data_IF_660294909866
#
_entry.id   IF_660294909866
#
_cell.length_a   1.000
_cell.length_b   1.000
_cell.length_c   1.000
_cell.angle_alpha   90.00
_cell.angle_beta   90.00
_cell.angle_gamma   90.00
#
_symmetry.space_group_name_H-M   'P 1'
#
loop_
_entity.id
_entity.type
_entity.pdbx_description
1 polymer ?
#
# COMPACT_ATOMS: atom_id res chain seq x y z
N UNK A 1 24.69 26.69 26.17
CA UNK A 1 24.45 25.63 25.62
C UNK A 1 26.08 24.77 25.12
N UNK A 2 26.68 24.03 25.09
CA UNK A 2 27.89 24.03 24.62
C UNK A 2 28.18 22.56 23.67
N UNK A 3 28.91 22.85 22.44
CA UNK A 3 28.71 21.26 21.37
C UNK A 3 28.24 21.54 20.40
N UNK A 4 28.04 20.69 19.59
CA UNK A 4 27.39 20.49 18.37
C UNK A 4 25.67 20.30 18.68
N UNK A 5 24.74 21.59 18.31
CA UNK A 5 23.50 20.93 17.69
C UNK A 5 22.85 21.17 16.02
N UNK A 6 21.87 20.19 16.29
CA UNK A 6 21.17 19.93 14.96
C UNK A 6 19.99 20.73 14.57
N UNK A 7 19.75 21.50 13.40
CA UNK A 7 18.97 22.35 13.75
C UNK A 7 17.93 22.12 12.55
N UNK A 8 18.40 21.27 11.46
CA UNK A 8 18.07 20.64 10.25
C UNK A 8 18.81 19.74 10.29
N UNK A 9 18.30 18.42 9.90
CA UNK A 9 18.54 17.20 9.13
C UNK A 9 17.29 15.85 9.99
N UNK A 10 17.96 14.83 10.38
CA UNK A 10 17.07 13.43 11.07
C UNK A 10 16.34 14.02 12.19
N UNK A 11 15.11 13.55 11.63
CA UNK A 11 14.42 13.47 13.36
C UNK A 11 14.59 11.90 14.16
N UNK A 12 14.51 11.86 15.18
CA UNK A 12 14.26 10.28 15.91
C UNK A 12 13.46 9.23 15.05
N UNK A 13 13.73 8.09 14.89
CA UNK A 13 12.88 7.35 14.29
C UNK A 13 12.80 7.34 12.62
N UNK A 14 13.30 8.21 12.29
CA UNK A 14 13.11 8.79 10.58
C UNK A 14 13.62 7.87 9.66
N UNK A 15 12.84 7.06 9.04
CA UNK A 15 13.69 6.20 8.05
C UNK A 15 13.63 6.97 6.51
N UNK A 16 14.85 6.90 6.00
CA UNK A 16 15.58 7.75 4.43
C UNK A 16 15.54 6.27 3.80
N UNK A 17 14.70 6.35 2.20
CA UNK A 17 14.58 6.04 1.28
C UNK A 17 15.97 5.40 0.89
N UNK A 18 16.14 4.25 0.68
CA UNK A 18 16.81 3.62 0.24
C UNK A 18 17.58 3.52 -1.62
N UNK A 19 18.56 3.55 -1.81
CA UNK A 19 18.60 3.35 -3.59
C UNK A 19 19.92 2.46 -3.83
N UNK A 20 19.68 1.43 -4.05
CA UNK A 20 20.44 0.17 -4.67
C UNK A 20 21.45 0.00 -3.15
N UNK A 21 20.75 0.10 -2.18
CA UNK A 21 21.27 -0.58 -0.85
C UNK A 21 22.08 0.58 0.26
N UNK A 22 21.66 1.53 -0.22
CA UNK A 22 22.06 2.70 0.63
C UNK A 22 21.35 4.23 0.61
N UNK A 23 21.48 4.76 1.51
CA UNK A 23 20.36 5.96 2.40
C UNK A 23 21.57 7.14 2.05
N UNK A 24 21.02 8.63 1.81
CA UNK A 24 21.85 9.53 2.45
C UNK A 24 21.19 10.33 3.50
N UNK A 25 22.29 10.46 4.73
CA UNK A 25 21.47 11.56 5.68
C UNK A 25 22.41 12.39 6.10
N UNK A 26 21.41 13.71 5.65
CA UNK A 26 22.10 15.26 5.58
C UNK A 26 21.97 15.83 7.38
N UNK A 27 22.21 16.43 7.68
CA UNK A 27 22.55 17.05 8.92
C UNK A 27 22.93 18.25 8.84
N UNK A 28 22.86 19.43 9.51
CA UNK A 28 23.32 20.76 9.79
C UNK A 28 22.96 21.10 10.98
N UNK A 29 23.70 22.24 11.31
CA UNK A 29 22.98 23.12 12.28
C UNK A 29 24.52 23.67 13.09
N UNK A 30 24.09 23.99 14.10
CA UNK A 30 25.09 24.96 15.13
C UNK A 30 25.59 24.01 16.27
N UNK A 31 27.39 25.15 16.06
CA UNK A 31 28.26 24.68 17.23
C UNK A 31 28.69 25.97 18.22
N UNK A 32 28.62 25.52 19.51
CA UNK A 32 28.57 26.65 20.26
C UNK A 32 30.18 25.85 21.25
N UNK A 33 31.49 27.03 21.33
CA UNK A 33 32.31 27.04 22.28
C UNK A 33 31.99 26.97 23.93
N UNK A 34 33.36 26.33 24.49
CA UNK A 34 33.18 26.36 25.76
C UNK A 34 34.03 27.38 25.98
N UNK A 35 34.14 28.29 27.02
CA UNK A 35 35.54 29.46 27.62
C UNK A 35 36.34 28.84 27.90
N UNK A 36 35.67 27.93 29.08
CA UNK A 36 36.89 26.67 29.78
C UNK A 36 37.55 26.09 28.72
N UNK A 37 37.04 26.16 27.91
CA UNK A 37 38.00 25.04 26.72
C UNK A 37 38.53 25.63 25.63
N UNK A 38 39.11 26.43 25.13
CA UNK A 38 39.54 27.27 23.77
C UNK A 38 40.10 26.41 22.68
N UNK A 39 39.15 26.33 22.05
CA UNK A 39 39.50 25.27 20.48
C UNK A 39 40.10 26.92 19.39
N UNK A 40 41.27 26.31 18.77
CA UNK A 40 41.98 27.05 17.73
C UNK A 40 41.43 26.83 16.51
N UNK A 41 40.90 25.75 16.09
CA UNK A 41 40.22 25.54 14.92
C UNK A 41 39.12 24.40 15.53
N UNK A 42 37.65 25.32 15.85
CA UNK A 42 36.99 23.89 15.85
C UNK A 42 36.65 23.09 14.79
N UNK A 43 36.42 22.13 14.78
CA UNK A 43 35.78 21.16 13.54
C UNK A 43 34.51 20.33 14.26
N UNK A 44 33.10 20.32 13.52
CA UNK A 44 32.33 19.56 13.79
C UNK A 44 32.50 18.00 13.15
N UNK A 45 32.70 17.09 13.89
CA UNK A 45 32.34 15.53 13.74
C UNK A 45 31.37 15.02 13.59
N UNK A 46 30.96 14.01 12.42
CA UNK A 46 29.35 13.12 12.78
C UNK A 46 30.20 11.67 12.37
N UNK A 47 29.39 10.81 12.63
CA UNK A 47 29.15 9.44 12.47
C UNK A 47 28.03 8.86 12.69
N UNK A 48 28.07 7.56 12.09
CA UNK A 48 26.33 6.48 12.33
C UNK A 48 27.25 5.38 12.95
N UNK A 49 26.31 5.07 14.12
CA UNK A 49 26.47 3.74 14.62
C UNK A 49 25.33 2.64 14.85
N UNK A 50 26.00 1.92 14.48
CA UNK A 50 24.65 0.80 14.97
C UNK A 50 24.17 0.25 16.17
N UNK A 51 23.03 0.63 16.43
CA UNK A 51 22.21 0.64 18.00
C UNK A 51 22.30 -0.17 18.60
N UNK A 52 22.47 -1.59 17.99
CA UNK A 52 22.54 -2.92 18.56
C UNK A 52 23.62 -3.41 19.22
N UNK A 53 25.09 -2.95 18.63
CA UNK A 53 26.29 -3.30 18.96
C UNK A 53 27.04 -1.98 19.72
N UNK A 54 26.96 -0.78 18.81
CA UNK A 54 27.54 0.40 19.56
C UNK A 54 28.72 0.13 18.34
N UNK A 55 28.81 -0.34 17.22
CA UNK A 55 29.79 -0.72 16.08
C UNK A 55 29.44 0.78 15.04
N UNK A 56 30.29 1.59 14.56
CA UNK A 56 30.66 2.62 13.95
C UNK A 56 30.60 1.71 12.30
N UNK A 57 29.36 2.46 11.82
CA UNK A 57 29.41 1.89 10.03
C UNK A 57 30.55 2.61 9.14
N UNK A 58 31.27 3.64 9.81
CA UNK A 58 32.19 4.66 9.34
C UNK A 58 32.57 5.60 10.58
N UNK A 59 33.88 5.29 10.08
CA UNK A 59 34.58 6.40 11.02
C UNK A 59 34.17 7.90 11.07
N UNK A 60 34.36 8.61 12.50
CA UNK A 60 34.02 9.79 12.09
C UNK A 60 34.38 10.91 11.12
N UNK A 61 33.62 11.43 10.42
CA UNK A 61 33.90 11.92 9.08
C UNK A 61 33.29 13.84 8.97
N UNK A 62 34.65 14.64 8.86
CA UNK A 62 34.18 15.75 9.39
C UNK A 62 33.49 16.42 8.16
N UNK A 63 32.50 17.59 9.28
CA UNK A 63 31.78 18.07 8.30
C UNK A 63 32.02 19.67 7.79
N UNK A 64 31.55 20.42 6.44
CA UNK A 64 31.63 21.69 6.27
C UNK A 64 31.77 22.74 7.29
N UNK A 65 32.10 23.22 7.83
CA UNK A 65 31.78 24.54 8.78
C UNK A 65 31.61 26.18 7.50
N UNK A 66 30.71 26.65 8.58
CA UNK A 66 30.64 28.01 7.98
C UNK A 66 30.85 28.97 9.37
N UNK A 67 32.00 29.17 9.43
CA UNK A 67 32.43 30.13 10.44
C UNK A 67 31.75 31.52 10.72
N UNK A 68 31.16 31.92 9.99
CA UNK A 68 30.36 33.22 9.93
C UNK A 68 28.99 32.96 10.41
N UNK A 69 28.59 32.13 10.64
CA UNK A 69 27.53 31.84 11.69
C UNK A 69 27.93 30.66 12.90
N UNK A 70 28.64 30.33 12.73
CA UNK A 70 29.48 28.88 13.38
C UNK A 70 28.01 28.24 13.32
N UNK A 71 27.89 27.76 11.76
CA UNK A 71 27.75 26.96 11.37
C UNK A 71 27.98 25.72 10.81
N UNK A 72 27.49 24.65 10.54
CA UNK A 72 27.90 23.30 10.11
C UNK A 72 27.04 22.56 9.22
N UNK A 73 27.76 21.54 8.42
CA UNK A 73 26.46 20.57 7.75
C UNK A 73 27.21 19.34 6.99
N UNK A 74 26.62 18.18 7.29
CA UNK A 74 27.33 17.12 6.57
C UNK A 74 26.04 16.28 5.65
N UNK A 75 26.33 15.30 5.32
CA UNK A 75 25.62 14.56 4.20
C UNK A 75 26.81 13.06 4.68
N UNK A 76 26.17 12.19 5.18
CA UNK A 76 26.60 10.51 5.36
C UNK A 76 26.04 9.65 4.20
N UNK A 77 26.85 8.90 3.83
CA UNK A 77 26.28 7.75 2.56
C UNK A 77 26.11 6.69 3.73
N UNK A 78 25.08 5.78 3.83
CA UNK A 78 24.71 4.97 5.25
C UNK A 78 24.29 4.13 4.20
N UNK A 79 24.46 2.50 4.74
CA UNK A 79 23.90 1.36 4.16
C UNK A 79 22.16 0.96 4.38
N UNK A 80 21.60 0.12 3.59
CA UNK A 80 20.40 0.06 3.91
C UNK A 80 20.34 -1.18 5.39
N UNK A 81 19.66 -0.64 6.23
CA UNK A 81 19.54 -1.29 7.48
C UNK A 81 19.48 -0.44 8.75
N UNK A 82 19.59 -0.82 10.41
CA UNK A 82 19.09 -0.05 11.14
C UNK A 82 18.73 -1.33 12.04
N UNK A 83 18.32 -0.58 13.47
CA UNK A 83 18.58 0.72 14.23
C UNK A 83 20.02 1.33 13.84
N UNK A 84 20.20 2.56 13.65
CA UNK A 84 21.45 3.40 13.24
C UNK A 84 21.01 4.85 14.64
N UNK A 85 21.94 5.17 15.34
CA UNK A 85 22.18 6.24 15.82
C UNK A 85 23.04 7.29 14.82
N UNK A 86 22.83 8.34 14.87
CA UNK A 86 23.78 9.75 14.38
C UNK A 86 24.35 10.36 15.47
N UNK A 87 25.72 10.09 15.72
CA UNK A 87 26.14 10.67 16.99
C UNK A 87 26.91 12.21 16.28
N UNK A 88 27.23 13.37 16.78
CA UNK A 88 28.20 14.58 16.93
C UNK A 88 28.69 15.04 17.70
N UNK A 89 30.14 15.40 17.50
CA UNK A 89 30.85 15.91 18.16
C UNK A 89 31.63 17.05 18.03
N UNK A 90 32.51 17.96 18.53
CA UNK A 90 33.40 19.07 18.52
C UNK A 90 34.69 18.81 18.78
N UNK A 91 35.68 19.25 17.72
CA UNK A 91 37.02 18.96 18.71
C UNK A 91 37.98 19.88 18.03
N UNK A 92 39.17 20.16 18.07
CA UNK A 92 39.74 20.19 17.18
C UNK A 92 40.07 19.99 15.80
N UNK A 93 40.62 20.25 14.70
CA UNK A 93 40.44 20.13 13.61
C UNK A 93 41.60 18.87 13.28
N UNK A 94 42.58 19.13 13.59
CA UNK A 94 43.61 17.83 13.89
C UNK A 94 43.90 16.89 14.77
N UNK A 95 42.56 17.08 15.67
CA UNK A 95 42.44 15.82 16.93
C UNK A 95 42.54 14.67 16.11
N UNK A 96 42.66 13.55 16.87
CA UNK A 96 43.29 11.93 16.59
C UNK A 96 42.12 11.29 16.84
N UNK A 97 41.84 11.33 18.30
CA UNK A 97 41.34 10.49 19.05
C UNK A 97 39.60 11.43 19.80
N UNK A 98 38.74 11.15 18.79
CA UNK A 98 37.29 11.63 19.08
C UNK A 98 36.54 10.76 19.71
N UNK A 99 36.78 9.47 20.50
CA UNK A 99 35.98 9.40 21.62
C UNK A 99 35.79 9.97 23.09
N UNK A 100 36.67 11.29 23.30
CA UNK A 100 36.55 11.70 24.29
C UNK A 100 36.43 13.35 24.32
N UNK A 101 35.78 13.44 22.39
CA UNK A 101 35.53 14.89 21.86
C UNK A 101 34.52 15.05 22.95
N UNK A 102 33.84 16.67 22.89
CA UNK A 102 33.21 17.27 23.40
C UNK A 102 31.85 16.99 22.09
N UNK A 103 31.13 16.40 23.05
CA UNK A 103 29.49 15.72 22.79
C UNK A 103 28.49 16.76 21.89
N UNK A 104 28.17 16.55 21.09
CA UNK A 104 26.73 16.99 20.57
C UNK A 104 25.81 16.33 20.37
N UNK A 105 24.74 16.96 19.96
CA UNK A 105 23.72 16.32 19.89
C UNK A 105 23.66 14.74 19.02
N UNK A 106 22.75 13.78 19.43
CA UNK A 106 22.34 13.02 18.82
C UNK A 106 21.06 12.45 18.11
N UNK A 107 20.79 11.48 17.34
CA UNK A 107 19.51 11.49 16.82
C UNK A 107 19.52 9.54 16.63
N UNK A 108 18.19 8.94 17.22
CA UNK A 108 18.04 7.94 17.57
C UNK A 108 17.29 7.03 16.57
N UNK A 109 17.12 5.82 16.62
CA UNK A 109 16.19 5.01 16.05
C UNK A 109 15.93 5.34 14.46
N UNK A 110 17.21 5.91 13.72
CA UNK A 110 17.34 5.87 12.23
C UNK A 110 17.50 4.93 11.13
N UNK A 111 16.32 4.52 10.39
CA UNK A 111 16.79 3.62 9.17
C UNK A 111 17.50 3.98 7.95
N UNK A 112 17.48 3.25 7.32
CA UNK A 112 17.19 2.82 5.86
C UNK A 112 17.24 2.08 5.32
N UNK A 113 16.30 2.16 4.23
CA UNK A 113 15.17 1.41 4.21
C UNK A 113 14.17 1.80 2.96
N UNK A 114 12.61 1.28 3.09
CA UNK A 114 11.88 1.68 1.60
C UNK A 114 10.88 2.17 2.52
N UNK A 115 10.14 3.39 1.80
CA UNK A 115 9.36 4.40 2.30
C UNK A 115 8.12 3.85 1.22
N UNK A 116 6.65 3.47 2.10
CA UNK A 116 5.76 3.08 1.52
C UNK A 116 4.79 4.56 1.80
N UNK A 117 3.59 4.95 0.96
CA UNK A 117 3.01 6.11 1.05
C UNK A 117 1.49 5.23 1.41
N UNK A 118 1.02 5.63 2.40
CA UNK A 118 -0.50 5.31 3.05
C UNK A 118 -1.47 6.14 2.47
N UNK A 119 -2.72 5.98 1.32
CA UNK A 119 -3.23 6.62 0.23
C UNK A 119 -4.88 6.02 0.46
N UNK A 120 -5.81 6.91 0.35
CA UNK A 120 -6.88 6.29 -0.13
C UNK A 120 -7.81 6.83 1.01
N UNK A 121 -9.05 5.71 1.37
CA UNK A 121 -9.93 6.28 2.35
C UNK A 121 -10.04 5.60 3.48
N UNK A 122 -11.41 5.32 4.21
CA UNK A 122 -11.26 5.59 5.93
C UNK A 122 -11.44 3.58 6.05
N UNK A 123 -11.22 2.53 5.42
CA UNK A 123 -10.26 1.70 5.39
C UNK A 123 -8.99 1.49 5.33
N UNK A 124 -8.21 2.61 4.60
CA UNK A 124 -6.57 2.81 4.33
C UNK A 124 -6.31 3.72 5.91
N UNK A 125 -6.85 4.51 6.20
CA UNK A 125 -6.89 5.02 7.04
C UNK A 125 -7.04 4.49 8.75
N UNK A 126 -7.34 3.53 8.62
CA UNK A 126 -7.96 2.53 9.55
C UNK A 126 -9.05 2.90 10.34
N UNK A 127 -10.14 2.23 10.38
CA UNK A 127 -11.85 2.35 10.95
C UNK A 127 -11.81 0.78 12.02
N UNK A 128 -10.67 0.24 11.93
CA UNK A 128 -10.78 -1.06 12.50
C UNK A 128 -11.35 -0.96 13.96
N UNK A 129 -12.20 -1.06 14.46
CA UNK A 129 -12.97 -0.84 15.80
C UNK A 129 -12.76 -1.86 16.85
N UNK A 130 -12.49 -3.25 16.69
CA UNK A 130 -12.56 -4.60 17.17
C UNK A 130 -10.86 -4.91 18.07
N UNK A 131 -11.10 -5.81 18.66
CA UNK A 131 -9.50 -5.55 19.37
C UNK A 131 -8.77 -6.75 18.55
N UNK A 132 -7.53 -6.10 18.02
CA UNK A 132 -6.90 -7.42 17.58
C UNK A 132 -5.20 -7.12 17.85
N UNK A 133 -4.32 -8.20 17.74
CA UNK A 133 -3.13 -8.76 18.78
C UNK A 133 -2.17 -8.26 17.31
N UNK A 134 -1.92 -7.02 17.06
CA UNK A 134 -1.15 -6.41 16.22
C UNK A 134 -0.19 -5.01 17.29
N UNK A 135 1.00 -5.71 18.01
CA UNK A 135 1.59 -4.76 18.44
C UNK A 135 2.58 -3.87 17.48
N UNK A 136 3.19 -2.38 18.22
CA UNK A 136 4.14 -1.92 17.59
C UNK A 136 5.66 -3.25 17.40
N UNK A 137 6.51 -2.67 16.42
CA UNK A 137 7.77 -3.43 16.20
C UNK A 137 9.14 -2.29 15.40
N UNK A 138 9.80 -2.67 16.50
CA UNK A 138 11.10 -1.41 16.13
C UNK A 138 11.58 -1.98 14.68
N UNK A 139 11.75 -0.78 13.91
CA UNK A 139 12.33 -1.12 12.48
C UNK A 139 11.00 -1.19 11.79
N UNK A 140 9.55 -0.93 11.98
CA UNK A 140 8.39 -0.18 11.00
C UNK A 140 8.35 0.80 11.81
N UNK A 141 8.51 2.24 11.17
CA UNK A 141 8.09 3.30 11.81
C UNK A 141 7.03 3.91 10.79
N UNK A 142 6.58 4.95 11.32
CA UNK A 142 5.74 5.80 10.99
C UNK A 142 5.68 7.38 10.98
N UNK A 143 5.47 8.04 9.59
CA UNK A 143 5.14 9.82 9.66
C UNK A 143 3.95 10.50 10.00
N UNK A 144 4.01 10.14 10.90
CA UNK A 144 2.52 10.96 11.69
C UNK A 144 1.79 12.05 10.61
N UNK A 145 0.55 12.24 10.72
CA UNK A 145 0.35 13.61 10.12
C UNK A 145 0.37 14.82 10.80
N UNK A 146 1.23 14.66 12.43
CA UNK A 146 1.73 16.12 13.06
C UNK A 146 3.38 16.46 12.72
N UNK A 147 3.40 15.77 11.11
CA UNK A 147 4.62 15.88 10.93
C UNK A 147 6.31 15.10 11.53
N UNK A 148 5.77 14.11 12.55
CA UNK A 148 6.64 13.79 13.53
C UNK A 148 6.83 12.03 13.06
N UNK A 149 7.95 11.75 13.21
CA UNK A 149 8.74 10.07 13.09
C UNK A 149 8.21 9.70 14.34
N UNK A 150 7.73 8.52 14.61
CA UNK A 150 7.26 7.82 15.40
C UNK A 150 7.30 6.08 15.20
N UNK A 151 7.72 5.43 16.25
CA UNK A 151 7.36 4.35 16.24
C UNK A 151 5.77 4.16 15.20
N UNK A 152 5.52 2.38 14.30
CA UNK A 152 4.33 2.50 13.87
C UNK A 152 3.20 1.84 15.11
N UNK A 153 2.50 2.36 15.26
CA UNK A 153 1.93 1.82 15.95
C UNK A 153 -0.15 2.36 16.12
N UNK A 154 -1.17 1.44 16.28
CA UNK A 154 -2.64 1.61 15.91
C UNK A 154 -3.14 2.92 16.83
N UNK A 155 -3.40 3.92 16.85
CA UNK A 155 -3.90 3.74 15.45
C UNK A 155 -3.32 5.00 14.09
N UNK A 156 -3.38 4.35 13.26
CA UNK A 156 -1.80 5.11 12.62
C UNK A 156 -2.73 6.43 11.73
N UNK A 157 -3.85 6.73 11.31
CA UNK A 157 -4.16 8.26 11.18
C UNK A 157 -4.47 8.77 11.99
N UNK A 158 -4.01 9.03 13.42
CA UNK A 158 -4.08 10.17 13.92
C UNK A 158 -3.88 11.53 13.60
N UNK A 159 -5.02 12.29 13.71
CA UNK A 159 -5.04 13.52 13.10
C UNK A 159 -4.90 14.94 13.92
N UNK A 160 -4.81 14.52 15.34
CA UNK A 160 -4.24 15.63 16.25
C UNK A 160 -2.56 16.75 16.53
N UNK A 161 -2.92 17.57 15.79
CA UNK A 161 -1.62 18.46 15.44
C UNK A 161 -1.51 18.55 14.02
N UNK A 162 -2.56 17.87 13.18
CA UNK A 162 -1.73 17.44 11.59
C UNK A 162 -1.49 18.82 10.92
N UNK A 163 -0.61 18.73 10.32
CA UNK A 163 0.11 19.92 9.36
C UNK A 163 -0.76 19.83 8.35
N UNK A 164 -1.27 19.15 7.89
CA UNK A 164 -2.46 18.97 6.64
C UNK A 164 -3.39 19.19 7.33
N UNK A 165 -4.32 20.14 7.39
CA UNK A 165 -5.35 20.24 7.75
C UNK A 165 -6.75 19.91 6.72
N UNK A 166 -6.46 19.26 5.17
CA UNK A 166 -7.08 18.46 4.42
C UNK A 166 -7.76 16.94 4.53
N UNK A 167 -6.46 16.71 5.40
CA UNK A 167 -5.97 14.91 5.65
C UNK A 167 -6.87 15.02 7.24
N UNK A 168 -7.37 15.85 8.04
CA UNK A 168 -7.88 16.06 9.25
C UNK A 168 -8.85 14.83 9.42
N UNK A 169 -9.18 13.53 10.27
CA UNK A 169 -10.21 12.93 10.44
C UNK A 169 -11.72 13.51 11.61
N UNK A 170 -12.56 13.42 11.11
CA UNK A 170 -13.83 13.61 11.95
C UNK A 170 -14.00 13.01 12.82
N UNK A 171 -13.53 11.65 12.99
CA UNK A 171 -14.10 10.42 13.72
C UNK A 171 -12.26 9.77 14.26
N UNK A 172 -12.66 9.57 15.82
CA UNK A 172 -11.06 8.74 16.13
C UNK A 172 -10.83 7.63 15.12
N UNK A 173 -9.35 7.79 14.67
CA UNK A 173 -9.24 6.40 13.95
C UNK A 173 -9.21 5.01 14.50
N UNK A 174 -8.69 3.94 14.11
CA UNK A 174 -8.65 2.78 14.76
C UNK A 174 -7.72 1.88 13.95
N UNK A 175 -7.80 0.15 14.32
CA UNK A 175 -6.88 -0.52 13.58
C UNK A 175 -7.13 -0.36 12.17
N UNK A 176 -6.05 -0.67 11.26
CA UNK A 176 -5.36 0.14 9.74
C UNK A 176 -4.29 -1.77 9.34
N UNK A 177 -4.48 -1.87 8.03
CA UNK A 177 -3.69 -2.80 7.48
C UNK A 177 -2.23 -2.31 7.52
N UNK A 178 -1.56 -1.56 7.60
CA UNK A 178 -0.28 -1.50 7.28
C UNK A 178 0.72 -1.29 8.28
N UNK A 179 0.47 -1.91 9.50
CA UNK A 179 1.32 -2.24 10.43
C UNK A 179 1.70 -3.55 10.43
N UNK A 180 0.70 -4.40 10.31
CA UNK A 180 1.02 -5.91 9.91
C UNK A 180 1.95 -5.38 8.33
N UNK A 181 1.54 -5.06 7.25
CA UNK A 181 2.40 -5.26 6.28
C UNK A 181 3.43 -4.47 6.35
N UNK A 182 3.92 -3.70 7.06
CA UNK A 182 5.47 -2.98 7.40
C UNK A 182 6.58 -3.73 8.42
N UNK A 183 5.65 -4.90 8.90
CA UNK A 183 6.11 -5.97 10.04
C UNK A 183 6.76 -7.09 9.05
N UNK A 184 5.63 -7.68 8.31
CA UNK A 184 6.03 -8.73 7.19
C UNK A 184 6.72 -8.37 6.49
N UNK A 185 6.78 -7.31 6.45
CA UNK A 185 7.63 -7.01 5.22
C UNK A 185 9.11 -6.70 5.48
N UNK A 186 8.96 -6.10 6.60
CA UNK A 186 10.69 -5.81 7.42
C UNK A 186 11.38 -6.94 7.24
N UNK A 187 10.16 -7.96 8.31
CA UNK A 187 11.34 -9.58 8.42
C UNK A 187 11.50 -10.36 6.72
N UNK A 188 11.02 -9.90 5.81
CA UNK A 188 11.64 -10.76 4.74
C UNK A 188 12.54 -9.90 3.92
N UNK A 189 12.36 -8.59 4.18
CA UNK A 189 13.79 -7.27 3.25
C UNK A 189 15.02 -7.24 3.87
N UNK A 190 14.48 -7.16 5.48
CA UNK A 190 15.82 -7.82 6.51
C UNK A 190 16.37 -6.21 6.70
N UNK A 191 15.50 -5.16 6.39
CA UNK A 191 15.93 -3.68 7.00
C UNK A 191 14.41 -2.97 7.17
N UNK A 192 14.82 -1.74 7.55
CA UNK A 192 13.87 -1.12 8.34
C UNK A 192 12.35 -0.59 6.85
N UNK A 193 11.28 -0.28 8.07
CA UNK A 193 9.96 -0.15 6.38
C UNK A 193 9.56 1.65 7.05
N UNK A 194 9.63 2.31 6.59
CA UNK A 194 9.01 3.63 6.73
C UNK A 194 7.42 3.44 6.11
N UNK A 195 6.52 4.27 7.25
CA UNK A 195 5.01 4.44 6.05
C UNK A 195 4.97 5.84 6.45
N UNK A 196 4.58 6.25 5.58
CA UNK A 196 3.97 7.99 5.02
C UNK A 196 2.39 8.05 5.45
N UNK A 197 1.79 8.33 6.38
CA UNK A 197 0.31 8.39 6.30
C UNK A 197 -0.46 9.54 5.31
N UNK A 198 -1.06 9.60 4.69
CA UNK A 198 -1.91 10.99 3.91
C UNK A 198 -2.95 10.42 3.74
N UNK A 199 -4.09 8.78 4.11
CA UNK A 199 -5.52 9.04 3.92
C UNK A 199 -6.18 9.44 4.68
N UNK A 200 -7.49 9.32 3.92
CA UNK A 200 -8.18 10.28 4.70
C UNK A 200 -10.16 9.35 4.33
N UNK A 201 -10.84 9.74 5.62
CA UNK A 201 -12.22 8.87 5.68
C UNK A 201 -13.14 9.70 4.85
N UNK A 202 -13.73 8.94 3.99
CA UNK A 202 -15.21 8.99 2.88
C UNK A 202 -14.22 9.61 1.62
N UNK A 203 -12.81 10.11 1.59
CA UNK A 203 -11.95 10.49 0.47
C UNK A 203 -13.30 10.04 -1.11
N UNK A 204 -13.62 10.79 -1.88
CA UNK A 204 -13.55 10.22 -3.65
C UNK A 204 -12.47 10.43 -4.00
N UNK A 205 -12.30 9.71 -4.69
CA UNK A 205 -10.91 9.73 -6.12
C UNK A 205 -11.09 11.27 -6.64
N UNK A 206 -12.31 11.75 -6.50
CA UNK A 206 -11.21 13.08 -7.61
C UNK A 206 -10.71 14.04 -6.38
N UNK A 207 -10.61 13.83 -5.29
CA UNK A 207 -9.89 14.67 -3.84
C UNK A 207 -8.38 14.20 -4.30
N UNK A 208 -8.25 13.09 -4.73
CA UNK A 208 -6.53 12.02 -5.13
C UNK A 208 -6.21 12.69 -6.92
N UNK A 209 -7.03 13.04 -7.35
CA UNK A 209 -6.38 13.59 -8.61
C UNK A 209 -6.04 14.96 -8.99
N UNK A 210 -4.92 15.27 -9.48
CA UNK A 210 -4.69 16.45 -9.50
C UNK A 210 -5.87 16.71 -10.79
N UNK A 211 -6.30 16.39 -11.83
CA UNK A 211 -6.94 17.22 -13.06
C UNK A 211 -8.39 17.09 -12.57
N UNK A 212 -9.03 17.14 -11.34
CA UNK A 212 -9.82 17.13 -10.39
C UNK A 212 -9.78 18.23 -9.76
N UNK A 213 -10.15 17.70 -8.52
CA UNK A 213 -10.16 18.80 -6.91
C UNK A 213 -8.68 18.66 -6.52
N UNK A 214 -7.82 17.21 -6.70
CA UNK A 214 -6.33 17.19 -6.62
C UNK A 214 -6.09 17.47 -4.74
N UNK A 215 -6.74 18.11 -4.08
CA UNK A 215 -6.55 18.37 -2.44
C UNK A 215 -5.65 17.68 -1.94
N UNK A 216 -5.64 16.10 -1.57
CA UNK A 216 -5.66 15.24 -0.88
C UNK A 216 -4.25 14.85 -1.48
N UNK A 217 -4.19 14.86 -2.94
CA UNK A 217 -3.00 14.60 -3.90
C UNK A 217 -1.69 15.32 -3.73
N UNK A 218 -2.06 16.76 -3.77
CA UNK A 218 -1.17 17.52 -3.24
C UNK A 218 -0.79 17.64 -1.74
N UNK A 219 -1.64 17.34 -0.60
CA UNK A 219 -1.41 17.21 0.75
C UNK A 219 0.10 16.03 0.45
N UNK A 220 -0.42 14.66 -0.18
CA UNK A 220 0.09 13.72 -0.41
C UNK A 220 1.53 13.58 -1.07
N UNK A 221 1.66 14.58 -2.10
CA UNK A 221 2.80 15.12 -2.49
C UNK A 221 3.62 16.04 -1.78
N UNK A 222 2.90 17.02 -0.95
CA UNK A 222 3.86 17.70 -0.11
C UNK A 222 4.56 16.59 1.28
N UNK A 223 3.66 16.05 1.41
CA UNK A 223 4.77 14.62 2.53
C UNK A 223 5.80 14.26 1.87
N UNK A 224 5.47 13.73 0.69
CA UNK A 224 6.59 12.70 0.55
C UNK A 224 7.82 13.64 0.03
N UNK A 225 7.51 14.79 -0.62
CA UNK A 225 8.79 16.09 -0.78
C UNK A 225 9.38 16.09 0.77
N UNK A 226 8.70 16.65 1.74
CA UNK A 226 9.26 16.21 3.15
C UNK A 226 10.09 15.66 3.55
N UNK A 227 9.98 14.16 3.01
CA UNK A 227 10.69 12.89 3.23
C UNK A 227 11.83 12.28 2.55
N UNK A 228 12.07 13.17 1.37
CA UNK A 228 12.76 13.31 0.36
C UNK A 228 12.68 13.23 -1.21
N UNK A 229 11.76 12.68 -1.51
CA UNK A 229 10.72 12.91 -2.38
C UNK A 229 10.76 11.40 -3.28
N UNK A 230 11.17 10.78 -3.01
CA UNK A 230 11.52 9.32 -3.51
C UNK A 230 10.74 8.29 -2.56
N UNK A 231 10.40 7.48 -2.97
CA UNK A 231 9.04 6.63 -2.16
C UNK A 231 9.32 4.94 -3.41
N UNK A 232 9.04 3.89 -2.15
CA UNK A 232 9.38 2.39 -2.88
C UNK A 232 7.71 1.99 -3.80
N UNK A 233 6.78 2.48 -2.96
CA UNK A 233 5.27 2.15 -3.77
C UNK A 233 4.24 2.89 -3.08
N UNK A 234 3.05 2.51 -3.33
CA UNK A 234 1.91 2.96 -2.37
C UNK A 234 1.07 2.11 -2.46
N UNK A 235 0.43 2.46 -1.37
CA UNK A 235 -0.81 1.63 -0.56
C UNK A 235 -1.63 2.60 -0.79
N UNK A 236 -2.04 2.02 -1.78
CA UNK A 236 -4.10 2.45 -1.76
C UNK A 236 -4.90 1.38 -1.33
N UNK A 237 -6.22 1.97 -0.82
CA UNK A 237 -7.44 1.39 -0.62
C UNK A 237 -8.57 2.46 -0.33
N UNK A 238 -8.89 2.52 -1.77
CA UNK A 238 -10.73 3.61 -1.75
C UNK A 238 -11.22 2.89 -3.21
N UNK A 239 -12.47 3.43 -3.08
CA UNK A 239 -13.50 3.30 -4.14
C UNK A 239 -14.69 3.44 -3.73
N UNK A 240 -15.33 2.78 -1.83
CA UNK A 240 -16.30 2.89 -1.62
C UNK A 240 -17.22 4.38 -2.06
N UNK A 241 -16.43 5.58 -1.72
CA UNK A 241 -17.23 6.89 -2.16
C UNK A 241 -17.60 6.79 -3.53
N UNK A 242 -17.08 5.92 -4.52
CA UNK A 242 -17.07 6.49 -6.08
C UNK A 242 -18.33 5.28 -6.75
N UNK A 243 -18.99 4.81 -5.75
CA UNK A 243 -19.88 3.27 -5.90
C UNK A 243 -21.63 4.23 -6.14
N UNK A 244 -21.62 4.84 -7.30
CA UNK A 244 -22.08 5.57 -8.18
C UNK A 244 -22.60 6.01 -9.17
N UNK A 245 -23.99 6.33 -9.93
CA UNK A 245 -23.87 6.58 -10.95
C UNK A 245 -22.70 7.17 -12.13
N UNK A 246 -22.31 8.31 -11.37
CA UNK A 246 -21.44 9.39 -12.49
C UNK A 246 -20.22 8.38 -12.17
N UNK A 247 -19.54 8.35 -11.00
CA UNK A 247 -17.76 8.17 -10.84
C UNK A 247 -17.34 6.23 -11.00
N UNK A 248 -18.53 5.64 -11.20
CA UNK A 248 -18.12 4.40 -11.32
C UNK A 248 -17.73 4.06 -12.46
N UNK A 249 -18.28 4.13 -13.85
CA UNK A 249 -17.83 4.30 -14.97
C UNK A 249 -16.89 4.79 -15.32
N UNK A 250 -16.49 5.74 -15.00
CA UNK A 250 -15.28 7.45 -14.78
C UNK A 250 -13.69 6.34 -14.34
N UNK A 251 -14.33 5.99 -13.24
CA UNK A 251 -12.71 5.09 -12.10
C UNK A 251 -11.30 5.19 -12.86
N UNK A 252 -11.82 4.27 -13.47
CA UNK A 252 -10.55 3.37 -14.10
C UNK A 252 -9.35 4.50 -15.18
N UNK A 253 -10.18 5.41 -16.02
CA UNK A 253 -9.78 6.64 -16.36
C UNK A 253 -9.08 7.92 -15.42
N UNK A 254 -9.82 7.74 -14.40
CA UNK A 254 -9.63 9.31 -13.43
C UNK A 254 -8.42 8.25 -12.32
N UNK A 255 -8.52 6.82 -11.91
CA UNK A 255 -7.28 6.29 -11.34
C UNK A 255 -5.90 6.71 -12.34
N UNK A 256 -5.91 6.21 -13.36
CA UNK A 256 -4.66 5.97 -14.40
C UNK A 256 -4.46 7.34 -14.65
N UNK A 257 -5.32 8.45 -14.69
CA UNK A 257 -4.66 9.82 -14.52
C UNK A 257 -3.97 10.57 -13.64
N UNK A 258 -4.45 9.93 -12.53
CA UNK A 258 -3.71 10.28 -10.87
C UNK A 258 -2.24 9.41 -10.84
N UNK A 259 -2.24 8.21 -11.06
CA UNK A 259 -1.38 7.43 -11.54
C UNK A 259 -0.10 8.22 -12.30
N UNK A 260 -0.71 8.41 -13.51
CA UNK A 260 0.66 8.81 -14.69
C UNK A 260 1.06 10.21 -13.99
N UNK A 261 0.24 10.79 -13.25
CA UNK A 261 0.70 12.40 -12.95
C UNK A 261 1.49 12.25 -11.79
N UNK A 262 1.39 11.21 -11.12
CA UNK A 262 1.95 11.12 -9.60
C UNK A 262 4.00 10.54 -10.07
N UNK A 263 3.41 9.59 -11.03
CA UNK A 263 4.83 9.02 -11.61
C UNK A 263 5.68 10.47 -12.84
N UNK A 264 4.76 10.95 -13.14
CA UNK A 264 5.41 11.91 -13.76
C UNK A 264 6.50 13.08 -12.90
N UNK A 265 5.54 13.46 -11.93
CA UNK A 265 6.01 14.36 -10.44
C UNK A 265 7.35 14.07 -9.81
N UNK A 266 7.00 12.63 -9.81
CA UNK A 266 8.30 11.92 -8.77
C UNK A 266 9.52 11.69 -10.35
N UNK A 267 8.87 11.82 -10.95
CA UNK A 267 10.25 11.00 -12.20
C UNK A 267 10.60 9.76 -11.93
N UNK A 268 9.53 8.65 -11.10
CA UNK A 268 9.85 7.55 -10.51
C UNK A 268 8.63 6.36 -11.00
N UNK A 269 8.84 5.15 -11.90
CA UNK A 269 7.70 4.50 -11.65
C UNK A 269 7.12 3.77 -10.64
N UNK A 270 6.61 4.39 -9.84
CA UNK A 270 5.80 3.74 -8.48
C UNK A 270 5.26 2.69 -8.77
N UNK A 271 5.16 2.11 -8.28
CA UNK A 271 4.26 0.91 -7.87
C UNK A 271 2.38 1.41 -7.16
N UNK A 272 2.36 0.70 -7.67
CA UNK A 272 0.82 0.73 -6.50
C UNK A 272 0.29 -0.76 -6.48
N UNK A 273 -0.07 -0.98 -4.94
CA UNK A 273 -0.74 -1.70 -4.03
C UNK A 273 -2.02 -1.43 -4.35
N UNK A 274 -3.10 -2.21 -4.76
CA UNK A 274 -4.58 -1.75 -4.82
C UNK A 274 -5.10 -2.65 -4.05
N UNK A 275 -6.42 -2.24 -3.25
CA UNK A 275 -7.03 -3.65 -2.84
C UNK A 275 -8.84 -3.14 -3.18
N UNK A 276 -8.84 -4.43 -3.64
CA UNK A 276 -10.45 -4.73 -4.49
C UNK A 276 -11.54 -4.17 -3.19
N UNK A 277 -12.42 -3.75 -3.30
CA UNK A 277 -13.45 -2.92 -1.76
C UNK A 277 -13.47 -3.82 -1.47
N UNK A 278 -14.03 -4.26 -0.07
CA UNK A 278 -14.83 -5.31 0.26
C UNK A 278 -16.87 -5.05 0.49
N UNK A 279 -16.92 -5.83 0.84
CA UNK A 279 -18.53 -6.20 1.00
C UNK A 279 -18.94 -4.81 1.84
N UNK A 280 -19.72 -4.22 1.55
CA UNK A 280 -20.79 -3.44 2.60
C UNK A 280 -22.39 -4.20 3.07
N UNK A 281 -22.58 -3.98 4.15
CA UNK A 281 -23.79 -4.96 4.72
C UNK A 281 -24.95 -3.98 5.71
N UNK A 282 -25.93 -4.39 5.65
CA UNK A 282 -27.24 -3.48 6.29
C UNK A 282 -28.09 -2.60 4.96
N UNK A 283 -27.63 -2.26 4.03
CA UNK A 283 -27.83 -1.10 3.32
C UNK A 283 -29.38 -1.83 2.52
N UNK A 284 -30.03 -1.71 2.99
CA UNK A 284 -31.71 -1.45 2.30
C UNK A 284 -31.89 -1.37 0.95
N UNK A 285 -30.87 -0.03 0.20
CA UNK A 285 -30.87 0.29 -1.31
C UNK A 285 -30.78 -1.11 -2.31
N UNK A 286 -31.49 -0.55 -3.12
CA UNK A 286 -31.12 -1.49 -4.05
C UNK A 286 -30.16 -1.44 -4.89
N UNK A 287 -29.09 -2.97 -4.78
CA UNK A 287 -28.00 -2.87 -5.63
C UNK A 287 -28.41 -2.44 -7.18
N UNK A 288 -27.83 -1.33 -7.37
CA UNK A 288 -27.62 -1.39 -8.98
C UNK A 288 -26.27 -2.01 -9.56
N UNK A 289 -25.10 -2.59 -8.83
CA UNK A 289 -24.31 -3.91 -9.74
C UNK A 289 -22.95 -2.18 -9.08
N UNK A 290 -23.32 -1.16 -9.00
CA UNK A 290 -21.68 -0.15 -9.08
C UNK A 290 -20.62 -0.46 -7.84
N UNK A 291 -21.30 -1.38 -6.81
CA UNK A 291 -19.94 -1.80 -6.26
C UNK A 291 -19.24 -2.95 -6.92
N UNK A 292 -19.75 -3.73 -7.75
CA UNK A 292 -19.53 -4.44 -8.81
C UNK A 292 -18.69 -4.29 -9.82
N UNK A 293 -18.92 -3.01 -10.34
CA UNK A 293 -18.61 -2.38 -11.38
C UNK A 293 -16.78 -1.11 -10.59
N UNK A 294 -17.27 -1.02 -9.22
CA UNK A 294 -15.39 -0.50 -8.67
C UNK A 294 -14.82 -2.01 -8.70
N UNK A 295 -15.13 -2.83 -8.30
CA UNK A 295 -14.36 -3.94 -8.47
C UNK A 295 -13.53 -4.39 -9.29
N UNK A 296 -14.40 -4.65 -10.81
CA UNK A 296 -14.11 -4.74 -11.82
C UNK A 296 -12.69 -3.91 -12.53
N UNK A 297 -13.17 -2.27 -12.62
CA UNK A 297 -12.33 -1.51 -12.76
C UNK A 297 -10.80 -1.47 -11.97
N UNK A 298 -11.07 -1.86 -10.58
CA UNK A 298 -9.53 -2.31 -9.88
C UNK A 298 -8.99 -3.24 -10.42
N UNK A 299 -9.57 -4.16 -10.73
CA UNK A 299 -9.46 -5.78 -11.23
C UNK A 299 -8.66 -5.44 -12.79
N UNK A 300 -9.33 -4.45 -13.41
CA UNK A 300 -9.24 -3.85 -14.52
C UNK A 300 -7.50 -2.68 -14.70
N UNK A 301 -7.55 -1.67 -13.85
CA UNK A 301 -6.59 -1.08 -13.22
C UNK A 301 -4.70 -1.84 -13.28
N UNK A 302 -5.25 -3.24 -12.42
CA UNK A 302 -3.84 -4.27 -12.49
C UNK A 302 -3.62 -4.43 -13.79
N UNK A 303 -4.40 -4.46 -14.93
CA UNK A 303 -4.08 -5.15 -16.34
C UNK A 303 -3.19 -4.22 -17.04
N UNK A 304 -4.21 -2.76 -17.24
CA UNK A 304 -4.21 -1.87 -18.38
C UNK A 304 -2.90 -0.75 -17.89
N UNK A 305 -2.56 -1.06 -16.75
CA UNK A 305 -1.64 0.53 -16.02
C UNK A 305 -0.18 -0.63 -15.30
N UNK A 306 0.69 -0.55 -15.61
CA UNK A 306 1.84 -1.23 -15.16
C UNK A 306 2.14 -1.00 -14.13
N UNK A 307 2.51 -1.44 -13.41
CA UNK A 307 3.16 -1.69 -11.78
C UNK A 307 2.44 -1.16 -10.67
N UNK A 308 0.77 -1.08 -11.24
CA UNK A 308 -0.24 -1.35 -10.49
C UNK A 308 -0.70 -2.71 -10.27
N UNK A 309 -1.06 -3.52 -8.90
CA UNK A 309 -1.30 -4.90 -8.54
C UNK A 309 -2.38 -4.51 -7.44
N UNK A 310 -3.26 -5.71 -7.40
CA UNK A 310 -4.44 -6.02 -6.68
C UNK A 310 -4.82 -7.06 -5.70
N UNK A 311 -5.34 -7.09 -4.65
CA UNK A 311 -5.39 -7.77 -3.84
C UNK A 311 -7.23 -8.29 -3.87
N UNK A 312 -7.36 -9.47 -3.50
CA UNK A 312 -8.73 -10.02 -3.40
C UNK A 312 -9.40 -9.56 -1.82
N UNK A 313 -10.26 -8.95 -1.14
CA UNK A 313 -10.41 -9.06 0.43
C UNK A 313 -12.56 -9.60 0.80
N UNK A 314 -12.52 -10.14 -0.27
CA UNK A 314 -14.12 -10.85 0.05
C UNK A 314 -14.11 -11.82 1.01
N UNK A 315 -13.08 -12.82 1.38
CA UNK A 315 -13.08 -13.61 2.50
C UNK A 315 -12.73 -12.65 3.50
N UNK A 316 -12.82 -11.47 3.70
CA UNK A 316 -12.65 -10.69 5.20
C UNK A 316 -14.02 -10.23 5.23
N UNK A 317 -14.71 -11.74 6.26
CA UNK A 317 -16.14 -11.10 6.36
C UNK A 317 -16.49 -10.41 7.90
N UNK A 318 -15.61 -10.93 8.53
CA UNK A 318 -15.79 -9.70 9.69
C UNK A 318 -15.65 -8.33 9.77
N UNK A 319 -16.58 -7.73 10.24
CA UNK A 319 -16.69 -5.98 9.34
C UNK A 319 -16.77 -5.52 10.94
N UNK A 320 -16.29 -4.22 11.09
CA UNK A 320 -16.06 -3.30 12.15
C UNK A 320 -18.20 -2.61 12.79
N UNK A 321 -18.33 -2.46 11.55
CA UNK A 321 -19.82 -1.89 11.17
C UNK A 321 -19.87 -2.50 9.37
N UNK A 322 -20.84 -1.76 9.23
CA UNK A 322 -21.51 -1.89 7.82
C UNK A 322 -20.78 -1.78 6.34
N UNK A 323 -19.48 -1.19 6.76
CA UNK A 323 -18.81 -0.87 5.97
C UNK A 323 -17.13 -0.92 5.96
N UNK A 324 -16.64 -0.83 7.39
CA UNK A 324 -15.20 -1.08 7.62
C UNK A 324 -14.76 -2.38 7.85
N UNK A 325 -13.77 -3.00 7.56
CA UNK A 325 -13.31 -3.85 7.59
C UNK A 325 -12.78 -4.30 9.50
N UNK A 326 -12.55 -5.07 9.95
CA UNK A 326 -12.31 -5.51 11.75
C UNK A 326 -10.72 -5.57 11.63
N UNK A 327 -10.66 -5.10 12.82
CA UNK A 327 -8.84 -5.48 12.87
C UNK A 327 -8.26 -6.43 12.72
N UNK A 328 -9.05 -7.73 12.70
CA UNK A 328 -8.28 -8.81 12.74
C UNK A 328 -8.52 -8.73 11.06
N UNK A 329 -9.11 -7.90 10.24
CA UNK A 329 -9.38 -8.42 8.47
C UNK A 329 -8.32 -7.46 8.53
N UNK A 330 -8.13 -6.52 8.85
CA UNK A 330 -6.48 -5.46 8.45
C UNK A 330 -5.64 -6.02 8.61
N UNK A 331 -5.48 -7.16 9.49
CA UNK A 331 -3.93 -7.99 9.89
C UNK A 331 -3.76 -8.52 8.51
N UNK A 332 -4.76 -9.41 8.02
CA UNK A 332 -4.87 -10.58 7.32
C UNK A 332 -4.45 -9.81 6.10
N UNK A 333 -5.39 -8.68 6.17
CA UNK A 333 -5.11 -7.95 4.81
C UNK A 333 -3.69 -6.85 4.07
N UNK A 334 -2.92 -6.84 5.58
CA UNK A 334 -1.70 -6.15 6.18
C UNK A 334 -0.43 -7.37 5.34
N UNK A 335 -0.99 -8.72 5.35
CA UNK A 335 0.28 -9.53 4.99
C UNK A 335 -0.46 -9.93 3.87
N UNK A 336 -1.38 -9.87 3.01
CA UNK A 336 -1.37 -9.81 1.83
C UNK A 336 -0.90 -9.07 0.57
N UNK A 337 -1.12 -7.98 1.39
CA UNK A 337 -0.20 -6.33 0.60
C UNK A 337 1.45 -6.90 0.28
N UNK A 338 1.70 -6.97 1.92
CA UNK A 338 3.19 -7.54 1.77
C UNK A 338 3.78 -8.85 0.99
N UNK A 339 2.45 -9.43 1.00
CA UNK A 339 2.92 -10.86 -0.30
C UNK A 339 2.86 -10.27 -1.38
N UNK A 340 2.06 -9.65 -1.68
CA UNK A 340 1.94 -9.01 -3.15
C UNK A 340 3.42 -8.46 -3.34
N UNK A 341 3.61 -7.10 -2.15
CA UNK A 341 4.93 -6.75 -2.45
C UNK A 341 5.74 -7.24 -2.78
N UNK A 342 6.07 -8.19 -2.02
CA UNK A 342 7.78 -9.55 -2.15
C UNK A 342 7.46 -9.74 -3.16
N UNK A 343 6.31 -10.79 -3.92
CA UNK A 343 5.92 -11.09 -5.14
C UNK A 343 6.57 -9.79 -5.93
N UNK A 344 6.00 -8.42 -6.54
CA UNK A 344 5.59 -8.38 -7.94
C UNK A 344 6.91 -6.96 -7.66
N UNK A 345 7.34 -6.45 -6.42
CA UNK A 345 7.95 -5.19 -6.29
C UNK A 345 9.22 -5.85 -5.95
N UNK A 346 9.81 -6.87 -5.04
CA UNK A 346 10.91 -7.17 -4.81
C UNK A 346 11.17 -8.79 -5.39
N UNK A 347 10.38 -9.39 -6.15
CA UNK A 347 10.60 -10.82 -6.90
C UNK A 347 10.90 -11.82 -6.18
N UNK A 348 10.50 -11.66 -4.98
CA UNK A 348 10.68 -12.86 -4.11
C UNK A 348 9.50 -13.92 -4.17
N UNK A 349 10.45 -15.46 -4.65
CA UNK A 349 9.80 -16.31 -4.30
C UNK A 349 8.97 -16.84 -3.39
N UNK A 350 7.80 -17.58 -3.58
CA UNK A 350 7.04 -18.17 -2.45
C UNK A 350 6.23 -17.32 -1.96
N UNK A 351 5.50 -16.39 -2.25
CA UNK A 351 4.08 -15.19 -2.51
C UNK A 351 3.43 -15.61 -3.74
N UNK A 352 2.38 -16.42 -3.29
CA UNK A 352 1.44 -16.94 -4.47
C UNK A 352 0.42 -15.37 -4.97
N UNK A 353 -0.23 -15.49 -5.97
CA UNK A 353 -0.75 -14.38 -6.75
C UNK A 353 -1.94 -15.45 -6.41
N UNK A 354 -3.07 -13.98 -6.24
CA UNK A 354 -4.82 -14.55 -5.91
C UNK A 354 -4.98 -15.21 -7.81
N UNK A 355 -6.18 -16.30 -7.19
CA UNK A 355 -6.81 -16.76 -8.21
C UNK A 355 -7.78 -15.40 -9.62
N UNK A 356 -7.84 -15.61 -10.91
CA UNK A 356 -8.46 -14.26 -11.33
C UNK A 356 -8.94 -15.57 -12.68
N UNK A 357 -10.44 -14.93 -12.73
CA UNK A 357 -10.67 -14.82 -13.93
C UNK A 357 -9.80 -14.47 -15.69
N UNK A 358 -9.72 -15.48 -16.22
CA UNK A 358 -8.41 -15.59 -17.18
C UNK A 358 -9.96 -15.55 -18.46
N UNK A 359 -10.53 -16.62 -18.86
CA UNK A 359 -11.92 -16.77 -20.01
C UNK A 359 -12.94 -17.38 -19.32
N UNK A 360 -13.56 -17.20 -20.08
CA UNK A 360 -15.27 -17.65 -20.05
C UNK A 360 -16.04 -17.30 -21.13
N UNK A 361 -16.57 -18.76 -21.31
CA UNK A 361 -16.86 -19.25 -22.67
C UNK A 361 -17.64 -20.58 -22.65
N UNK A 362 -18.58 -20.07 -23.55
CA UNK A 362 -19.62 -21.73 -23.87
C UNK A 362 -18.87 -23.01 -24.41
N UNK A 363 -18.82 -23.88 -23.48
CA UNK A 363 -18.68 -25.70 -24.14
C UNK A 363 -19.97 -26.20 -25.06
N UNK A 364 -20.75 -26.00 -24.35
CA UNK A 364 -22.20 -26.30 -25.01
C UNK A 364 -23.00 -25.18 -25.12
N UNK A 365 -24.35 -25.65 -25.64
CA UNK A 365 -25.79 -24.51 -25.77
C UNK A 365 -26.15 -24.32 -24.06
N UNK A 366 -25.81 -24.20 -22.96
CA UNK A 366 -26.48 -24.18 -21.61
C UNK A 366 -24.85 -24.20 -20.51
N UNK A 367 -24.07 -24.62 -21.12
CA UNK A 367 -22.69 -25.22 -20.18
C UNK A 367 -21.61 -24.16 -20.24
N UNK A 368 -21.47 -23.18 -19.57
CA UNK A 368 -20.09 -22.16 -19.25
C UNK A 368 -19.06 -22.32 -18.23
N UNK A 369 -18.04 -22.79 -18.81
CA UNK A 369 -16.65 -22.74 -18.53
C UNK A 369 -16.26 -21.55 -18.02
N UNK A 370 -15.76 -21.40 -17.31
CA UNK A 370 -14.85 -20.01 -16.10
C UNK A 370 -13.59 -20.81 -15.90
N UNK A 371 -12.34 -20.51 -16.55
CA UNK A 371 -11.07 -20.66 -16.21
C UNK A 371 -10.56 -19.77 -15.50
N UNK A 372 -9.65 -19.93 -14.50
CA UNK A 372 -9.13 -18.65 -13.63
C UNK A 372 -7.64 -19.66 -13.61
N UNK A 373 -6.69 -18.28 -13.80
CA UNK A 373 -5.14 -17.81 -13.79
C UNK A 373 -5.17 -17.90 -12.24
N UNK A 374 -3.62 -17.95 -12.01
CA UNK A 374 -2.84 -18.11 -10.85
C UNK A 374 -3.29 -19.14 -9.58
N UNK A 375 -4.40 -20.27 -10.20
CA UNK A 375 -4.47 -21.35 -9.46
C UNK A 375 -3.28 -22.12 -9.25
N UNK A 376 -3.09 -22.72 -7.84
CA UNK A 376 -1.69 -23.07 -7.32
C UNK A 376 -2.52 -24.65 -7.28
N UNK A 377 -3.50 -24.98 -6.57
CA UNK A 377 -3.74 -26.33 -5.96
C UNK A 377 -5.00 -26.51 -7.13
N UNK A 378 -6.11 -26.24 -6.29
CA UNK A 378 -7.19 -26.12 -7.08
C UNK A 378 -8.17 -25.39 -6.43
N UNK A 379 -9.40 -24.88 -7.25
CA UNK A 379 -10.11 -23.81 -6.92
C UNK A 379 -11.06 -24.79 -5.87
N UNK A 380 -11.90 -24.20 -4.82
CA UNK A 380 -12.66 -25.20 -3.85
C UNK A 380 -13.65 -23.68 -2.86
N UNK A 381 -14.61 -24.49 -2.49
CA UNK A 381 -15.40 -23.71 -2.55
C UNK A 381 -15.63 -24.25 -1.05
N UNK A 382 -16.23 -23.37 0.23
CA UNK A 382 -16.34 -24.34 1.74
C UNK A 382 -17.40 -24.84 1.88
N UNK A 383 -17.59 -25.57 2.73
CA UNK A 383 -19.18 -26.37 2.45
C UNK A 383 -19.96 -26.87 1.54
N UNK A 384 -19.18 -26.86 0.38
CA UNK A 384 -20.04 -27.50 -0.66
C UNK A 384 -21.16 -26.28 -1.46
N UNK A 385 -20.39 -24.59 -0.54
CA UNK A 385 -21.49 -23.74 -0.94
C UNK A 385 -21.00 -23.62 -2.49
N UNK A 386 -22.42 -22.93 -3.15
CA UNK A 386 -22.38 -22.66 -4.68
C UNK A 386 -21.70 -21.33 -4.71
N UNK A 387 -20.19 -20.78 -5.61
CA UNK A 387 -19.60 -19.54 -5.31
C UNK A 387 -20.96 -18.77 -6.50
N UNK A 388 -20.50 -17.13 -5.79
CA UNK A 388 -20.88 -16.34 -6.32
C UNK A 388 -20.85 -15.84 -7.09
N UNK A 389 -21.60 -16.65 -8.21
CA UNK A 389 -21.55 -16.14 -9.65
C UNK A 389 -22.41 -16.49 -10.22
N UNK A 390 -22.54 -15.33 -11.43
CA UNK A 390 -24.21 -14.58 -11.89
C UNK A 390 -23.48 -14.66 -13.77
N UNK A 391 -24.79 -15.43 -14.44
CA UNK A 391 -24.40 -15.15 -16.19
C UNK A 391 -25.64 -14.64 -16.19
N UNK A 392 -25.38 -13.20 -17.45
CA UNK A 392 -26.36 -12.52 -17.49
C UNK A 392 -27.01 -12.85 -19.31
N UNK A 393 -27.44 -12.43 -19.85
CA UNK A 393 -27.79 -12.55 -21.10
C UNK A 393 -28.94 -11.22 -21.45
N UNK A 394 -29.46 -11.17 -22.58
CA UNK A 394 -30.11 -9.82 -22.64
C UNK A 394 -31.44 -9.92 -22.29
N UNK A 395 -31.37 -10.82 -22.02
CA UNK A 395 -32.69 -11.13 -21.12
C UNK A 395 -32.85 -10.97 -19.26
N UNK A 396 -31.68 -10.80 -18.93
CA UNK A 396 -31.30 -10.86 -17.67
C UNK A 396 -30.70 -11.62 -16.42
N UNK A 397 -30.87 -12.20 -15.51
CA UNK A 397 -29.52 -13.25 -15.07
C UNK A 397 -30.70 -14.58 -15.86
N UNK A 398 -29.65 -15.50 -15.83
CA UNK A 398 -29.93 -16.72 -16.41
C UNK A 398 -29.75 -17.53 -15.06
N UNK A 399 -30.79 -17.94 -14.25
CA UNK A 399 -30.63 -19.45 -13.29
C UNK A 399 -29.80 -20.38 -13.31
N UNK A 400 -28.91 -20.91 -12.84
CA UNK A 400 -27.84 -21.70 -13.05
C UNK A 400 -28.89 -23.35 -12.41
N UNK A 401 -28.70 -23.82 -13.08
CA UNK A 401 -29.09 -25.15 -12.46
C UNK A 401 -27.97 -26.49 -11.80
N UNK A 402 -26.55 -26.25 -12.12
CA UNK A 402 -25.63 -26.95 -11.43
C UNK A 402 -24.52 -26.54 -11.73
N UNK A 403 -23.45 -27.01 -10.93
CA UNK A 403 -21.98 -25.95 -11.37
C UNK A 403 -20.89 -27.68 -10.72
N UNK A 404 -20.03 -27.42 -11.04
CA UNK A 404 -18.95 -28.55 -10.64
C UNK A 404 -17.34 -27.60 -10.58
N UNK A 405 -16.60 -27.65 -9.43
CA UNK A 405 -15.27 -27.24 -9.83
C UNK A 405 -14.55 -28.50 -10.58
N UNK A 406 -13.50 -28.28 -11.44
CA UNK A 406 -13.06 -28.81 -12.15
C UNK A 406 -11.33 -28.65 -12.28
N UNK A 407 -10.69 -28.64 -11.32
CA UNK A 407 -9.03 -27.97 -10.98
C UNK A 407 -9.35 -26.47 -10.80
N UNK A 408 -8.48 -25.91 -12.25
CA UNK A 408 -8.62 -24.31 -12.45
C UNK A 408 -9.89 -23.97 -12.75
N UNK A 409 -10.76 -24.80 -13.05
CA UNK A 409 -12.05 -24.55 -13.65
C UNK A 409 -13.42 -24.40 -12.91
N UNK A 410 -14.60 -23.63 -13.16
CA UNK A 410 -15.98 -23.79 -12.81
C UNK A 410 -16.26 -24.04 -13.86
N UNK A 411 -17.44 -25.27 -13.97
CA UNK A 411 -18.44 -25.59 -14.73
C UNK A 411 -19.64 -25.22 -14.61
N UNK A 412 -20.64 -24.66 -15.25
CA UNK A 412 -21.82 -24.17 -14.86
C UNK A 412 -22.92 -24.27 -15.81
N UNK A 413 -23.93 -25.29 -15.45
CA UNK A 413 -25.25 -25.52 -16.33
C UNK A 413 -25.87 -24.45 -15.73
N UNK A 414 -26.87 -23.56 -17.20
CA UNK A 414 -27.99 -22.68 -17.06
C UNK A 414 -29.26 -23.42 -17.56
N UNK A 415 -30.27 -23.08 -16.74
CA UNK A 415 -31.69 -23.36 -17.15
C UNK A 415 -31.89 -23.03 -18.19
N UNK A 416 -32.12 -22.20 -18.83
CA UNK A 416 -32.36 -22.42 -20.70
C UNK A 416 -30.54 -21.70 -20.98
N UNK A 417 -31.26 -21.71 -22.59
CA UNK A 417 -29.58 -21.24 -23.83
C UNK A 417 -30.09 -19.67 -23.29
N UNK A 418 -28.81 -19.28 -23.43
CA UNK A 418 -28.64 -17.98 -23.40
C UNK A 418 -28.92 -17.06 -24.92
N UNK A 419 -28.91 -16.05 -24.57
CA UNK A 419 -29.73 -14.99 -26.13
C UNK A 419 -28.86 -13.54 -26.02
N UNK A 420 -28.40 -13.49 -27.07
CA UNK A 420 -27.36 -12.31 -27.50
C UNK A 420 -26.23 -12.51 -27.01
N UNK A 421 -25.60 -11.44 -26.23
CA UNK A 421 -24.30 -10.69 -25.49
C UNK A 421 -24.46 -11.61 -23.87
N UNK A 422 -23.50 -12.10 -24.18
CA UNK A 422 -23.83 -12.96 -22.58
C UNK A 422 -22.69 -12.48 -21.84
N UNK A 423 -22.66 -12.13 -20.33
CA UNK A 423 -21.56 -11.77 -19.48
C UNK A 423 -21.28 -12.19 -18.13
N UNK A 424 -20.55 -12.23 -17.10
CA UNK A 424 -20.02 -13.41 -16.65
C UNK A 424 -19.74 -11.89 -14.83
N UNK A 425 -20.46 -12.43 -13.81
CA UNK A 425 -19.79 -11.60 -12.50
C UNK A 425 -20.03 -12.51 -11.57
N UNK A 426 -18.89 -12.14 -10.78
CA UNK A 426 -18.02 -12.86 -9.16
C UNK A 426 -18.10 -11.79 -8.48
N UNK A 427 -18.53 -12.28 -7.36
CA UNK A 427 -18.50 -11.18 -5.79
C UNK A 427 -19.13 -10.27 -6.21
N UNK A 428 -20.27 -9.68 -7.21
CA UNK A 428 -20.30 -8.34 -7.78
C UNK A 428 -21.23 -7.47 -6.78
N UNK A 429 -22.41 -8.09 -6.44
CA UNK A 429 -23.34 -7.52 -5.27
C UNK A 429 -22.53 -6.74 -3.95
N UNK A 430 -23.18 -5.97 -3.97
CA UNK A 430 -22.29 -4.93 -2.41
C UNK A 430 -21.87 -5.72 -1.46
N UNK A 431 -23.10 -6.98 -1.00
CA UNK A 431 -22.91 -7.86 -0.42
C UNK A 431 -23.33 -9.52 -0.87
N UNK A 432 -21.84 -10.10 -1.22
CA UNK A 432 -22.14 -11.23 -1.72
C UNK A 432 -22.79 -11.92 -0.68
N UNK A 433 -23.70 -13.13 -1.13
CA UNK A 433 -24.45 -14.13 -0.30
C UNK A 433 -23.70 -15.59 -0.25
N UNK A 434 -22.57 -15.21 -1.13
CA UNK A 434 -22.00 -16.49 -1.23
C UNK A 434 -20.68 -16.13 -1.09
N UNK A 435 -19.83 -17.10 -0.74
CA UNK A 435 -18.37 -16.98 -1.24
C UNK A 435 -17.74 -16.57 -2.54
N UNK A 436 -16.81 -16.31 -3.17
CA UNK A 436 -16.00 -16.53 -3.73
C UNK A 436 -14.89 -18.19 -3.91
N UNK A 437 -14.86 -18.43 -5.04
CA UNK A 437 -13.98 -19.55 -4.66
C UNK A 437 -12.92 -19.26 -3.89
N UNK A 438 -11.79 -20.49 -3.46
CA UNK A 438 -10.82 -19.94 -3.47
C UNK A 438 -9.86 -20.83 -3.73
N UNK A 439 -8.72 -20.64 -3.76
CA UNK A 439 -7.36 -21.34 -4.15
C UNK A 439 -6.73 -22.89 -2.67
N UNK A 440 -7.30 -23.99 -3.32
CA UNK A 440 -7.57 -25.11 -2.02
C UNK A 440 -6.01 -25.14 -1.23
N UNK A 441 -4.53 -24.69 -2.06
CA UNK A 441 -3.49 -24.59 -1.27
C UNK A 441 -3.06 -23.22 -0.52
N UNK A 442 -3.47 -22.02 -1.26
CA UNK A 442 -2.83 -20.36 -0.58
C UNK A 442 -4.25 -19.80 0.29
N UNK A 443 -5.38 -20.90 -0.32
CA UNK A 443 -6.64 -19.94 0.89
C UNK A 443 -7.15 -18.61 0.25
N UNK A 444 -6.46 -18.21 -0.82
CA UNK A 444 -7.03 -16.77 -1.29
C UNK A 444 -8.13 -16.62 -2.16
N UNK A 445 -9.17 -16.04 -1.94
CA UNK A 445 -10.17 -16.24 -2.40
C UNK A 445 -9.81 -15.41 -4.36
N UNK A 446 -10.98 -16.07 -4.87
CA UNK A 446 -10.81 -15.45 -6.43
C UNK A 446 -10.87 -13.86 -6.10
N UNK A 447 -10.25 -13.15 -7.46
CA UNK A 447 -10.68 -11.41 -7.37
C UNK A 447 -12.28 -11.41 -7.94
N UNK A 448 -12.57 -10.34 -7.68
CA UNK A 448 -14.11 -9.94 -8.06
C UNK A 448 -13.99 -9.73 -9.31
N UNK A 449 -15.28 -9.99 -10.38
CA UNK A 449 -15.18 -9.30 -11.59
C UNK A 449 -17.06 -8.79 -11.88
N UNK A 450 -17.01 -8.08 -12.75
CA UNK A 450 -18.36 -8.04 -13.39
C UNK A 450 -18.58 -7.79 -14.74
N UNK A 451 -19.76 -7.76 -15.41
CA UNK A 451 -19.87 -8.12 -16.53
C UNK A 451 -18.88 -8.62 -17.72
N UNK A 452 -17.68 -9.31 -16.79
CA UNK A 452 -17.36 -10.24 -18.06
C UNK A 452 -17.53 -10.50 -19.09
N UNK A 453 -17.38 -10.60 -20.32
CA UNK A 453 -17.55 -11.36 -21.36
C UNK A 453 -17.68 -12.56 -21.75
N UNK A 454 -18.43 -13.32 -22.15
CA UNK A 454 -18.34 -14.62 -22.20
C UNK A 454 -18.09 -15.41 -23.75
N UNK A 455 -17.65 -15.77 -24.03
CA UNK A 455 -17.41 -16.59 -25.52
C UNK A 455 -18.28 -17.03 -25.79
N UNK A 456 -18.77 -17.07 -27.31
CA UNK A 456 -19.55 -18.01 -27.69
C UNK A 456 -18.33 -19.44 -28.06
N UNK A 457 -18.94 -20.64 -27.80
CA UNK A 457 -18.50 -21.59 -28.25
C UNK A 457 -17.90 -21.62 -29.86
N UNK A 458 -16.55 -21.14 -30.50
CA UNK A 458 -16.00 -21.34 -31.59
C UNK A 458 -16.86 -22.48 -32.46
N UNK A 459 -17.58 -22.76 -33.24
CA UNK A 459 -18.49 -24.23 -34.03
C UNK A 459 -17.12 -24.29 -35.12
N UNK A 460 -16.49 -25.62 -34.70
CA UNK A 460 -15.43 -26.26 -35.25
C UNK A 460 -16.29 -26.48 -36.99
N UNK A 461 -15.52 -25.05 -37.78
CA UNK A 461 -15.94 -25.03 -39.44
C UNK A 461 -17.20 -24.11 -39.58
N UNK A 462 -16.50 -22.81 -39.78
CA UNK A 462 -17.46 -21.62 -39.63
C UNK A 462 -16.30 -21.00 -40.41
N UNK A 463 -16.18 -20.80 -42.05
CA UNK A 463 -15.67 -20.40 -42.69
C UNK A 463 -15.40 -18.83 -42.64
N UNK A 464 -14.61 -17.26 -42.48
CA UNK A 464 -14.10 -16.16 -42.46
C UNK A 464 -15.19 -15.85 -43.77
N UNK A 465 -16.65 -15.58 -43.45
CA UNK A 465 -17.12 -14.40 -44.02
C UNK A 465 -16.90 -12.57 -43.73
N UNK A 466 -15.75 -12.26 -44.05
CA UNK A 466 -15.35 -11.12 -44.15
C UNK A 466 -16.25 -10.07 -44.75
N UNK A 467 -17.40 -9.37 -43.80
CA UNK A 467 -18.18 -7.87 -44.39
C UNK A 467 -18.50 -7.65 -43.45
N UNK A 468 -17.41 -6.41 -43.12
CA UNK A 468 -18.08 -4.69 -42.41
C UNK A 468 -18.42 -4.35 -40.95
#
# INVERSE_FOLDING_TARGET
MFGVQITDGPQDWQIFQQENGFGQIRAAGRYFLREEVPMKAPQVFARVVREEDGRPLQYWQKAHMDETRAGWEISLKVPAGGLYRLETCLAEENEQILEWAMRGDMRFHLGVGDLYVIAGQSNSAGYGKDPAYDPPEPGVHLFRNCGRWDMAAHPMNESTGTIHPVNQESANPGHSPYLAFGKMLRREIGYPVGLLQTSLGGSPLRGWNPKEDGRLYRSMMEVIRSQGGKIKGVLWYQGCSDTNREDSSTYLKRFGEMVSSMRQELQQDVPFLTVQINRQTGVLEEDRGYWGMIREVQRQAAHEIPGVFVIPTLDYTLMSDGIHNSAVSNVAMGERLAAAALREIYGKPGFPAAPELETARFTDEKTVELTFRNVRGRLFCYDGVRPDISIWDEEGEIPMESWALCGDKIRLILSRRAKGICTAGGGWKREPQNPMPVDFETHIPALAFYQFPVEQARRPGGQFDAAF
#
